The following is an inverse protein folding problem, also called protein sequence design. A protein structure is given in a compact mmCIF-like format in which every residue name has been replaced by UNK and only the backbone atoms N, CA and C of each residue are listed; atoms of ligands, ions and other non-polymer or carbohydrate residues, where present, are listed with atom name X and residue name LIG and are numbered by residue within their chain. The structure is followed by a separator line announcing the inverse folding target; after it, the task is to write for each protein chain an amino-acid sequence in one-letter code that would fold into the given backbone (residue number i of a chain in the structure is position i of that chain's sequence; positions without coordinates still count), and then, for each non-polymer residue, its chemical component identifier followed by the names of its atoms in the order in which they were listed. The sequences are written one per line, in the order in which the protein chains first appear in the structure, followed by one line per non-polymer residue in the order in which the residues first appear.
data_IF_302711123862
#
_entry.id   IF_302711123862
#
_cell.length_a   1.000
_cell.length_b   1.000
_cell.length_c   1.000
_cell.angle_alpha   90.00
_cell.angle_beta   90.00
_cell.angle_gamma   90.00
#
_symmetry.space_group_name_H-M   'P 1'
#
loop_
_entity.id
_entity.type
_entity.pdbx_description
1 polymer ?
#
# COMPACT_ATOMS: atom_id res chain seq x y z
N UNK A 1 -19.01 11.76 25.32
CA UNK A 1 -18.72 11.62 24.00
C UNK A 1 -17.20 10.69 23.79
N UNK A 2 -16.37 10.38 24.55
CA UNK A 2 -15.31 9.63 24.83
C UNK A 2 -15.46 8.10 24.70
N UNK A 3 -16.74 7.76 25.26
CA UNK A 3 -17.00 6.14 24.86
C UNK A 3 -17.78 6.33 23.07
N UNK A 4 -18.02 7.06 22.66
CA UNK A 4 -18.65 7.08 21.22
C UNK A 4 -17.60 7.21 20.36
N UNK A 5 -16.37 7.99 20.19
CA UNK A 5 -14.81 7.83 19.23
C UNK A 5 -14.50 6.56 19.81
N UNK A 6 -14.26 6.23 20.78
CA UNK A 6 -13.24 4.61 21.00
C UNK A 6 -14.30 3.56 20.28
N UNK A 7 -15.77 3.63 20.21
CA UNK A 7 -16.66 2.41 19.59
C UNK A 7 -16.36 2.62 18.81
N UNK A 8 -16.61 3.67 17.69
CA UNK A 8 -16.44 3.72 16.08
C UNK A 8 -14.98 3.43 15.49
N UNK A 9 -13.75 3.33 16.75
CA UNK A 9 -12.25 3.67 16.35
C UNK A 9 -12.53 1.92 16.33
N UNK A 10 -12.69 1.49 17.40
CA UNK A 10 -13.16 -0.33 17.53
C UNK A 10 -13.57 -0.61 16.79
N UNK A 11 -14.96 -0.42 15.96
CA UNK A 11 -15.45 -1.07 14.41
C UNK A 11 -14.68 -0.62 13.66
N UNK A 12 -13.85 0.47 13.27
CA UNK A 12 -13.24 1.06 12.02
C UNK A 12 -11.77 -0.43 12.19
N UNK A 13 -11.10 -0.18 12.85
CA UNK A 13 -10.23 -1.30 13.30
C UNK A 13 -10.77 -3.04 13.28
N UNK A 14 -11.83 -3.54 13.64
CA UNK A 14 -12.35 -4.39 13.33
C UNK A 14 -12.64 -4.85 11.71
N UNK A 15 -13.48 -4.13 11.43
CA UNK A 15 -13.75 -3.53 9.96
C UNK A 15 -12.26 -3.75 9.03
N UNK A 16 -11.80 -3.29 9.34
CA UNK A 16 -10.56 -2.77 8.64
C UNK A 16 -9.75 -4.32 8.23
N UNK A 17 -9.71 -4.84 9.89
CA UNK A 17 -8.98 -6.39 9.93
C UNK A 17 -10.00 -7.44 9.30
N UNK A 18 -11.17 -7.42 9.53
CA UNK A 18 -12.06 -8.27 8.65
C UNK A 18 -11.62 -8.09 7.38
N UNK A 19 -11.53 -7.07 6.78
CA UNK A 19 -11.42 -6.80 5.38
C UNK A 19 -9.72 -7.42 4.73
N UNK A 20 -8.94 -7.16 5.56
CA UNK A 20 -7.78 -7.68 5.17
C UNK A 20 -7.80 -9.17 5.18
N UNK A 21 -7.96 -9.63 6.35
CA UNK A 21 -8.36 -10.97 6.26
C UNK A 21 -9.32 -11.64 5.34
N UNK A 22 -10.24 -11.45 5.36
CA UNK A 22 -10.98 -12.14 3.68
C UNK A 22 -10.51 -11.90 2.79
N UNK A 23 -9.50 -10.94 2.34
CA UNK A 23 -8.31 -10.50 0.87
C UNK A 23 -7.00 -11.43 1.45
N UNK A 24 -6.73 -11.71 2.77
CA UNK A 24 -5.72 -12.59 2.50
C UNK A 24 -6.14 -13.80 2.55
N UNK A 25 -7.33 -14.60 2.96
CA UNK A 25 -8.03 -16.24 2.84
C UNK A 25 -8.12 -16.23 1.17
N UNK A 26 -8.23 -14.88 0.30
CA UNK A 26 -8.58 -15.54 -1.12
C UNK A 26 -7.45 -15.52 -1.84
N UNK A 27 -5.99 -15.06 -1.42
CA UNK A 27 -5.34 -15.50 -1.80
C UNK A 27 -4.09 -16.74 -2.11
N UNK A 28 -4.05 -17.15 -3.56
CA UNK A 28 -3.03 -18.43 -3.87
C UNK A 28 -1.80 -18.27 -2.80
N UNK A 29 -1.56 -19.75 -2.74
CA UNK A 29 0.17 -20.20 -2.62
C UNK A 29 1.12 -18.97 -3.43
N UNK A 30 0.66 -19.26 -4.53
CA UNK A 30 1.70 -18.41 -5.43
C UNK A 30 1.89 -16.77 -5.13
N UNK A 31 0.71 -16.08 -4.88
CA UNK A 31 0.92 -14.79 -4.63
C UNK A 31 1.17 -14.73 -3.42
N UNK A 32 1.35 -15.39 -2.35
CA UNK A 32 1.65 -15.54 -1.18
C UNK A 32 3.89 -15.59 -1.46
N UNK A 33 4.00 -16.74 -2.16
CA UNK A 33 5.69 -16.82 -2.05
C UNK A 33 6.42 -15.47 -3.38
N UNK A 34 5.06 -15.16 -4.29
CA UNK A 34 5.61 -13.51 -4.99
C UNK A 34 5.83 -12.52 -4.27
N UNK A 35 4.92 -12.54 -2.91
CA UNK A 35 5.21 -11.31 -2.12
C UNK A 35 6.12 -11.04 -1.49
N UNK A 36 6.76 -12.20 -1.15
CA UNK A 36 7.63 -12.27 -0.05
C UNK A 36 9.30 -12.80 -1.11
N UNK A 37 9.18 -12.61 -2.31
CA UNK A 37 10.12 -13.13 -3.52
C UNK A 37 10.03 -11.91 -3.20
N UNK A 38 8.98 -10.74 -3.85
CA UNK A 38 9.43 -9.60 -4.00
C UNK A 38 9.56 -8.37 -3.07
N UNK A 39 9.53 -8.85 -1.65
CA UNK A 39 10.32 -7.72 -0.89
C UNK A 39 11.62 -8.58 -0.43
N UNK A 40 11.97 -9.59 -0.89
CA UNK A 40 12.89 -10.04 -0.81
C UNK A 40 14.52 -9.66 -1.96
N UNK A 41 13.94 -9.79 -3.20
CA UNK A 41 14.63 -9.23 -4.04
C UNK A 41 14.57 -7.63 -4.11
N UNK A 42 13.69 -6.57 -4.01
CA UNK A 42 13.70 -5.51 -3.31
C UNK A 42 15.11 -4.96 -2.56
N UNK A 43 15.75 -5.56 -1.31
CA UNK A 43 16.26 -5.40 -0.41
C UNK A 43 17.65 -5.28 -1.10
N UNK A 44 18.53 -4.53 -0.43
CA UNK A 44 19.94 -3.89 -0.18
C UNK A 44 20.52 -5.53 0.05
N UNK A 45 20.58 -6.10 1.00
CA UNK A 45 21.20 -7.02 1.24
C UNK A 45 20.94 -8.44 0.00
N UNK A 46 20.47 -7.88 -0.94
CA UNK A 46 20.20 -9.38 -1.81
C UNK A 46 21.60 -8.97 -2.85
N UNK A 47 21.09 -7.99 -3.28
CA UNK A 47 22.21 -7.11 -3.96
C UNK A 47 23.53 -7.40 -3.74
N UNK A 48 23.79 -7.05 -2.82
CA UNK A 48 25.43 -7.33 -2.28
C UNK A 48 25.36 -8.85 -1.62
N UNK A 49 24.64 -10.04 -1.89
CA UNK A 49 24.69 -11.40 -1.51
C UNK A 49 24.81 -12.06 -2.81
N UNK A 50 24.41 -11.42 -3.87
CA UNK A 50 23.79 -11.86 -5.48
C UNK A 50 25.21 -11.24 -5.99
N UNK A 51 25.81 -10.33 -5.75
CA UNK A 51 27.48 -9.71 -5.85
C UNK A 51 28.45 -10.67 -5.63
N UNK A 52 28.25 -11.24 -4.37
CA UNK A 52 29.30 -11.71 -3.26
C UNK A 52 29.43 -13.25 -3.76
N UNK A 53 28.19 -14.05 -3.95
CA UNK A 53 28.07 -15.08 -4.77
C UNK A 53 28.70 -15.01 -6.60
N UNK A 54 28.60 -14.37 -7.00
CA UNK A 54 28.95 -13.98 -8.67
C UNK A 54 30.56 -13.72 -8.79
N UNK A 55 31.06 -13.09 -7.58
CA UNK A 55 32.38 -12.90 -7.35
C UNK A 55 33.23 -14.01 -6.80
N UNK A 56 32.26 -15.10 -5.80
CA UNK A 56 33.04 -16.28 -5.17
C UNK A 56 33.03 -17.37 -6.61
N UNK A 57 31.95 -17.55 -7.34
CA UNK A 57 31.96 -18.48 -8.96
C UNK A 57 33.11 -17.82 -9.66
N UNK A 58 33.20 -16.64 -9.66
CA UNK A 58 34.29 -16.18 -10.55
C UNK A 58 35.65 -16.71 -9.82
N UNK A 59 35.91 -16.15 -9.01
CA UNK A 59 37.02 -16.93 -7.94
C UNK A 59 37.25 -18.23 -7.65
N UNK A 60 36.38 -18.93 -7.88
CA UNK A 60 36.47 -20.52 -7.77
C UNK A 60 36.75 -20.98 -8.88
N UNK A 61 36.05 -20.42 -10.21
CA UNK A 61 36.54 -20.96 -11.26
C UNK A 61 38.09 -20.48 -11.95
N UNK A 62 38.36 -19.11 -11.48
CA UNK A 62 39.90 -19.13 -11.83
C UNK A 62 40.66 -19.48 -11.23
N UNK A 63 40.78 -20.34 -10.05
CA UNK A 63 41.51 -20.70 -8.82
C UNK A 63 41.47 -22.29 -9.75
N UNK A 64 40.17 -22.65 -9.73
CA UNK A 64 40.68 -24.16 -10.58
C UNK A 64 40.97 -24.23 -11.91
N UNK A 65 41.53 -23.02 -12.91
CA UNK A 65 42.09 -23.30 -13.97
C UNK A 65 43.54 -23.85 -13.67
N UNK A 66 43.84 -23.84 -12.82
CA UNK A 66 45.14 -24.67 -12.33
C UNK A 66 45.12 -26.46 -12.69
N UNK A 67 43.77 -27.14 -12.63
CA UNK A 67 43.84 -28.39 -12.56
C UNK A 67 43.07 -29.17 -14.09
N UNK A 68 42.10 -28.43 -14.08
CA UNK A 68 40.55 -28.31 -15.35
C UNK A 68 39.44 -27.05 -15.01
N UNK A 69 39.62 -26.56 -16.14
CA UNK A 69 38.73 -25.51 -16.01
C UNK A 69 37.04 -26.11 -15.84
N UNK A 70 36.25 -25.68 -15.44
CA UNK A 70 34.49 -26.07 -15.58
C UNK A 70 34.02 -24.63 -16.29
N UNK A 71 34.60 -23.99 -16.27
CA UNK A 71 33.67 -23.11 -17.02
C UNK A 71 35.17 -21.90 -17.05
N UNK A 72 35.79 -22.06 -18.50
CA UNK A 72 36.79 -21.53 -19.20
C UNK A 72 36.25 -20.04 -19.19
N UNK A 73 37.10 -18.59 -18.96
CA UNK A 73 36.90 -17.63 -19.55
C UNK A 73 36.37 -17.84 -21.01
N UNK A 74 35.59 -17.38 -21.66
CA UNK A 74 34.64 -15.90 -21.31
C UNK A 74 33.43 -16.51 -20.33
N UNK A 75 33.42 -17.27 -19.20
CA UNK A 75 31.93 -18.54 -18.72
C UNK A 75 30.86 -17.83 -19.44
N UNK A 76 30.97 -19.23 -20.16
CA UNK A 76 29.59 -19.23 -20.92
C UNK A 76 28.70 -20.09 -19.72
N UNK A 77 28.63 -20.32 -19.40
CA UNK A 77 27.58 -20.96 -18.10
C UNK A 77 26.88 -20.00 -17.21
N UNK A 78 27.81 -19.22 -16.88
CA UNK A 78 27.48 -18.02 -16.38
C UNK A 78 26.82 -17.05 -17.32
N UNK A 79 27.01 -16.83 -18.01
CA UNK A 79 26.56 -16.50 -18.86
C UNK A 79 24.86 -16.31 -19.35
N UNK A 80 24.77 -17.29 -19.66
CA UNK A 80 23.91 -18.19 -20.15
C UNK A 80 22.61 -18.05 -18.67
N UNK A 81 22.97 -18.96 -17.66
CA UNK A 81 21.86 -18.51 -16.45
C UNK A 81 21.99 -17.30 -16.06
N UNK A 82 22.70 -16.02 -16.51
CA UNK A 82 22.53 -14.56 -15.99
C UNK A 82 21.14 -13.88 -17.41
N UNK A 83 21.71 -14.69 -18.44
CA UNK A 83 21.00 -14.42 -19.36
C UNK A 83 19.20 -14.42 -19.25
N UNK A 84 19.51 -15.98 -18.68
CA UNK A 84 17.83 -16.18 -18.34
C UNK A 84 17.07 -15.84 -17.37
N UNK A 85 17.83 -15.78 -16.13
CA UNK A 85 17.24 -14.77 -15.40
C UNK A 85 17.11 -13.27 -14.90
N UNK A 86 17.79 -12.54 -16.16
CA UNK A 86 17.22 -11.18 -16.71
C UNK A 86 15.75 -11.66 -17.59
N UNK A 87 15.75 -12.10 -18.60
CA UNK A 87 14.58 -12.32 -19.31
C UNK A 87 13.44 -12.91 -18.37
N UNK A 88 13.65 -13.23 -17.26
CA UNK A 88 12.41 -13.75 -16.51
C UNK A 88 11.98 -12.57 -15.54
N UNK A 89 13.20 -11.30 -15.56
CA UNK A 89 12.88 -10.14 -14.58
C UNK A 89 12.16 -9.29 -14.59
N UNK A 90 11.57 -9.08 -15.98
CA UNK A 90 10.76 -8.22 -16.39
C UNK A 90 9.37 -8.42 -16.21
N UNK A 91 8.87 -9.57 -16.61
CA UNK A 91 7.72 -10.42 -15.96
C UNK A 91 7.05 -10.26 -14.80
N UNK A 92 8.03 -10.44 -14.05
CA UNK A 92 7.47 -11.15 -12.39
C UNK A 92 7.64 -9.50 -12.04
N UNK A 93 8.49 -8.56 -12.27
CA UNK A 93 8.81 -7.16 -11.50
C UNK A 93 7.69 -6.45 -12.87
N UNK A 94 6.48 -6.78 -13.66
CA UNK A 94 5.35 -6.29 -14.56
C UNK A 94 4.13 -6.64 -13.83
N UNK A 95 4.68 -8.28 -13.15
CA UNK A 95 3.68 -8.64 -11.91
C UNK A 95 3.24 -8.49 -10.98
N UNK A 96 4.32 -7.92 -9.89
CA UNK A 96 4.33 -7.34 -9.06
C UNK A 96 3.29 -5.78 -9.21
N UNK A 97 4.19 -5.49 -10.31
CA UNK A 97 3.66 -3.60 -10.80
C UNK A 97 2.21 -3.60 -10.85
N UNK A 98 1.67 -4.79 -11.45
CA UNK A 98 0.04 -4.74 -11.68
C UNK A 98 -0.63 -5.06 -10.58
N UNK A 99 -0.33 -5.84 -9.85
CA UNK A 99 -0.47 -6.21 -8.56
C UNK A 99 -0.52 -4.99 -7.23
N UNK A 100 0.38 -3.86 -7.49
CA UNK A 100 0.49 -2.91 -6.67
C UNK A 100 -0.34 -1.90 -7.03
N UNK A 101 -0.56 -1.54 -8.12
CA UNK A 101 -1.23 -1.04 -9.16
C UNK A 101 -2.82 -1.23 -8.43
N UNK A 102 -2.98 -2.58 -8.65
CA UNK A 102 -4.10 -2.81 -8.17
C UNK A 102 -5.08 -2.39 -7.15
N UNK A 103 -3.97 -2.23 -6.01
CA UNK A 103 -4.38 -2.42 -4.69
C UNK A 103 -4.27 -0.41 -4.67
N UNK A 104 -3.37 -0.34 -5.10
CA UNK A 104 -3.18 1.33 -5.55
C UNK A 104 -4.99 1.87 -5.80
N UNK A 105 -5.00 1.42 -6.86
CA UNK A 105 -6.70 1.82 -7.39
C UNK A 105 -7.49 1.63 -6.07
N UNK A 106 -7.63 0.64 -5.49
CA UNK A 106 -8.57 0.48 -4.76
C UNK A 106 -8.71 1.31 -3.41
N UNK A 107 -7.33 1.47 -3.11
CA UNK A 107 -7.59 3.06 -1.90
C UNK A 107 -7.38 3.97 -2.31
N UNK A 108 -7.09 4.68 -4.07
CA UNK A 108 -7.64 5.68 -4.24
C UNK A 108 -9.39 5.95 -4.83
N UNK A 109 -9.70 4.86 -5.02
CA UNK A 109 -11.40 5.18 -4.83
C UNK A 109 -12.05 5.07 -3.71
N UNK A 110 -11.26 4.45 -2.27
CA UNK A 110 -12.01 4.76 -1.61
C UNK A 110 -11.74 6.05 -0.34
N UNK A 111 -10.67 6.66 -0.72
CA UNK A 111 -10.45 8.11 -0.53
C UNK A 111 -11.04 8.89 -1.18
N UNK A 112 -11.65 8.75 -2.15
CA UNK A 112 -12.49 9.24 -3.53
C UNK A 112 -13.69 9.67 -2.42
N UNK A 113 -14.54 7.99 -2.33
CA UNK A 113 -15.39 7.68 -1.70
C UNK A 113 -15.52 8.78 0.06
N UNK A 114 -14.39 8.69 0.33
CA UNK A 114 -14.46 9.39 1.69
C UNK A 114 -14.35 11.13 1.67
N UNK A 115 -14.00 11.52 0.42
CA UNK A 115 -14.02 12.48 0.05
C UNK A 115 -15.06 13.08 -0.15
N UNK A 116 -15.80 12.26 -1.28
CA UNK A 116 -17.27 13.08 -1.42
C UNK A 116 -18.12 13.02 -0.10
N UNK A 117 -18.00 11.82 0.40
CA UNK A 117 -18.65 11.67 2.34
C UNK A 117 -18.38 12.82 3.16
N UNK A 118 -17.46 13.51 2.84
CA UNK A 118 -16.48 14.75 3.79
C UNK A 118 -17.20 15.79 3.31
N UNK A 119 -17.67 16.10 1.59
CA UNK A 119 -18.41 17.44 1.22
C UNK A 119 -19.56 17.15 1.68
N UNK A 120 -20.13 15.93 1.51
CA UNK A 120 -21.89 16.09 2.04
C UNK A 120 -21.97 16.55 3.28
N UNK A 121 -21.29 16.04 4.54
CA UNK A 121 -21.18 16.27 5.30
C UNK A 121 -20.70 18.00 5.83
N UNK A 122 -19.98 18.68 5.38
CA UNK A 122 -19.65 19.42 5.61
C UNK A 122 -20.93 20.79 4.73
N UNK A 123 -21.29 20.45 3.73
CA UNK A 123 -22.55 21.32 3.47
C UNK A 123 -23.98 20.86 4.26
N UNK A 124 -24.07 19.81 4.94
CA UNK A 124 -25.35 19.73 5.96
C UNK A 124 -24.76 20.56 6.94
N UNK A 125 -23.34 20.36 7.41
CA UNK A 125 -23.46 21.21 8.78
C UNK A 125 -23.69 22.92 8.55
N UNK A 126 -22.63 23.02 6.89
CA UNK A 126 -23.53 24.48 7.00
C UNK A 126 -24.99 24.81 6.77
N UNK A 127 -26.03 23.86 6.21
CA UNK A 127 -27.35 24.33 6.16
C UNK A 127 -27.96 24.00 8.10
N UNK A 128 -27.09 23.29 8.92
CA UNK A 128 -27.45 23.17 10.45
C UNK A 128 -27.05 24.42 10.54
N UNK A 129 -25.99 24.88 10.52
CA UNK A 129 -25.64 26.34 10.94
C UNK A 129 -26.49 27.71 10.54
N UNK A 130 -27.41 27.33 9.30
CA UNK A 130 -27.98 28.81 8.59
C UNK A 130 -29.33 28.56 9.33
N UNK A 131 -29.52 27.49 9.68
CA UNK A 131 -31.14 26.91 10.65
C UNK A 131 -30.84 27.49 12.23
N UNK A 132 -29.54 27.52 12.59
CA UNK A 132 -29.63 27.84 14.08
C UNK A 132 -29.12 29.42 13.99
N UNK A 133 -28.92 30.32 12.97
CA UNK A 133 -28.51 31.38 12.71
C UNK A 133 -30.30 32.23 12.59
N UNK A 134 -31.11 31.53 11.91
CA UNK A 134 -32.46 32.06 11.85
C UNK A 134 -33.07 31.95 13.11
N UNK A 135 -33.09 30.77 13.62
CA UNK A 135 -33.36 30.76 15.31
C UNK A 135 -33.05 31.88 16.10
N UNK A 136 -31.38 32.00 16.41
CA UNK A 136 -31.01 33.29 17.06
C UNK A 136 -31.72 34.56 16.23
N UNK A 137 -31.72 34.75 15.32
CA UNK A 137 -32.53 35.70 14.73
C UNK A 137 -33.80 35.95 15.36
N UNK A 138 -34.95 35.18 15.43
CA UNK A 138 -36.21 35.15 15.93
C UNK A 138 -36.35 35.22 17.67
N UNK A 139 -35.08 34.46 18.20
CA UNK A 139 -35.12 35.33 19.46
C UNK A 139 -34.85 36.64 19.49
N UNK A 140 -33.70 37.36 19.03
CA UNK A 140 -33.20 38.77 18.90
C UNK A 140 -34.82 39.52 18.75
N UNK A 141 -35.33 38.89 17.43
CA UNK A 141 -36.55 39.96 17.59
C UNK A 141 -37.94 39.89 18.58
N UNK A 142 -38.20 38.51 19.28
CA UNK A 142 -38.57 38.11 20.78
C UNK A 142 -38.54 39.34 21.91
N UNK A 143 -36.86 39.07 21.95
CA UNK A 143 -36.21 40.08 23.09
C UNK A 143 -36.40 41.53 22.56
N UNK A 144 -36.69 41.64 21.28
CA UNK A 144 -36.44 43.69 21.60
C UNK A 144 -37.52 43.91 21.18
N UNK A 145 -39.29 42.87 21.11
CA UNK A 145 -40.05 43.34 21.51
C UNK A 145 -40.63 43.25 22.74
N UNK A 146 -40.15 42.53 23.65
CA UNK A 146 -40.18 42.16 25.10
C UNK A 146 -39.59 43.81 25.82
N UNK A 147 -38.83 44.08 25.34
CA UNK A 147 -38.23 45.20 25.86
C UNK A 147 -38.94 46.35 25.31
N UNK A 148 -39.78 46.59 24.12
CA UNK A 148 -40.52 47.57 23.88
C UNK A 148 -41.97 47.45 24.57
N UNK A 149 -42.62 46.49 25.05
CA UNK A 149 -43.23 46.58 25.88
C UNK A 149 -43.45 46.70 27.55
N UNK A 150 -42.26 46.81 28.32
CA UNK A 150 -41.83 46.98 29.41
C UNK A 150 -41.60 48.94 29.07
#
# INVERSE_FOLDING_TARGET
MQNLKEKIESEKDSFIKNINELHDSQRTLGEKVADKMADFAGSWTFILSFMAILLLWISFNSWIVLFKPYDPYPFILLNLVLSCLAALQAPIIMMSQKRQESKDRLRSQHDYDVDVKTEMLVEHMIQQLDEIKKQQAEIWKSLEQIKKEK
#
